data_IF_107634323919
#
_entry.id   IF_107634323919
#
_cell.length_a   1.000
_cell.length_b   1.000
_cell.length_c   1.000
_cell.angle_alpha   90.00
_cell.angle_beta   90.00
_cell.angle_gamma   90.00
#
_symmetry.space_group_name_H-M   'P 1'
#
loop_
_entity.id
_entity.type
_entity.pdbx_description
1 polymer ?
#
# COMPACT_ATOMS: atom_id res chain seq x y z
N UNK A 1 7.11 12.23 -10.44
CA UNK A 1 6.98 10.60 -10.43
C UNK A 1 8.15 10.49 -9.56
N UNK A 2 7.45 9.68 -9.00
CA UNK A 2 8.07 8.39 -8.01
C UNK A 2 7.96 7.16 -8.19
N UNK A 3 8.98 6.50 -9.06
CA UNK A 3 8.81 4.91 -9.16
C UNK A 3 9.77 4.37 -8.24
N UNK A 4 9.52 2.78 -7.84
CA UNK A 4 10.40 2.38 -7.38
C UNK A 4 9.99 0.81 -7.33
N UNK A 5 10.55 0.12 -7.82
CA UNK A 5 9.78 -1.68 -8.21
C UNK A 5 10.09 -1.98 -7.05
N UNK A 6 8.84 -3.07 -6.61
CA UNK A 6 8.14 -3.47 -5.71
C UNK A 6 9.70 -4.64 -5.07
N UNK A 7 9.61 -4.48 -3.78
CA UNK A 7 10.36 -5.46 -3.37
C UNK A 7 12.60 -5.19 -3.46
N UNK A 8 12.51 -3.80 -3.90
CA UNK A 8 13.40 -2.56 -4.07
C UNK A 8 14.17 -2.15 -2.60
N UNK A 9 15.29 -2.16 -2.27
CA UNK A 9 15.48 -0.87 -0.75
C UNK A 9 14.35 -0.12 -1.06
N UNK A 10 14.18 0.40 0.28
CA UNK A 10 13.29 1.90 0.23
C UNK A 10 14.35 2.91 0.17
N UNK A 11 14.18 4.04 -0.50
CA UNK A 11 14.39 4.76 -0.98
C UNK A 11 14.18 6.26 -1.08
N UNK A 12 12.75 6.44 -0.81
CA UNK A 12 11.90 7.38 -0.81
C UNK A 12 12.14 8.86 0.26
N UNK A 13 12.87 8.38 1.44
CA UNK A 13 13.53 9.26 2.46
C UNK A 13 14.44 8.74 3.14
N UNK A 14 15.05 9.56 3.90
CA UNK A 14 16.39 8.97 4.62
C UNK A 14 15.60 8.43 6.22
N UNK A 15 15.51 7.35 6.28
CA UNK A 15 15.27 6.37 7.37
C UNK A 15 16.35 5.39 7.48
N UNK A 16 16.42 5.17 9.42
CA UNK A 16 17.15 4.28 9.81
C UNK A 16 16.87 3.08 10.03
N UNK A 17 16.22 2.56 9.11
CA UNK A 17 14.90 1.36 9.04
C UNK A 17 15.10 0.66 7.14
N UNK A 18 15.78 -0.68 7.69
CA UNK A 18 15.72 -1.10 6.44
C UNK A 18 14.46 -1.26 5.87
N UNK A 19 13.76 -1.37 4.77
CA UNK A 19 12.43 -1.96 4.41
C UNK A 19 12.43 -1.56 2.54
N UNK A 20 11.65 -2.42 2.26
CA UNK A 20 11.09 -2.61 0.84
C UNK A 20 9.87 -1.79 0.51
N UNK A 21 10.26 -1.20 -0.91
CA UNK A 21 9.35 -0.37 -1.47
C UNK A 21 8.21 -1.37 -2.48
N UNK A 22 6.96 -1.06 -1.81
CA UNK A 22 5.82 -1.85 -2.35
C UNK A 22 4.85 -0.64 -3.36
N UNK A 23 4.40 -1.01 -4.50
CA UNK A 23 3.21 0.35 -4.74
C UNK A 23 3.78 1.48 -5.04
N UNK A 24 4.57 1.40 -5.18
CA UNK A 24 5.69 3.03 -5.81
C UNK A 24 5.40 3.09 -7.43
N UNK A 25 3.75 2.96 -8.05
CA UNK A 25 3.58 3.02 -9.78
C UNK A 25 4.17 4.19 -10.47
N UNK A 26 4.68 3.98 -11.69
CA UNK A 26 4.17 5.24 -12.35
C UNK A 26 3.61 4.57 -14.06
N UNK A 27 2.89 5.60 -14.54
CA UNK A 27 2.52 5.06 -16.25
C UNK A 27 3.27 4.54 -17.06
N UNK A 28 4.76 4.96 -17.07
CA UNK A 28 6.04 4.38 -17.76
C UNK A 28 6.64 3.01 -17.40
N UNK A 29 6.21 2.57 -16.17
CA UNK A 29 6.40 1.50 -15.85
C UNK A 29 5.43 0.17 -15.32
N UNK A 30 5.40 -1.18 -15.85
CA UNK A 30 4.71 -1.89 -15.83
C UNK A 30 4.39 -2.63 -14.39
N UNK A 31 3.42 -2.35 -13.79
CA UNK A 31 3.30 -3.39 -12.79
C UNK A 31 2.43 -4.91 -12.81
N UNK A 32 2.66 -5.57 -11.89
CA UNK A 32 1.52 -6.97 -11.96
C UNK A 32 0.14 -6.40 -11.37
N UNK A 33 -1.04 -7.19 -12.34
CA UNK A 33 -2.07 -7.10 -12.12
C UNK A 33 -2.53 -8.45 -11.33
N UNK A 34 -3.87 -8.37 -10.88
CA UNK A 34 -4.48 -9.47 -10.58
C UNK A 34 -5.59 -9.73 -9.52
N UNK A 35 -6.07 -10.58 -9.36
CA UNK A 35 -6.79 -10.64 -8.04
C UNK A 35 -6.19 -10.54 -6.34
N UNK A 36 -6.74 -9.72 -5.88
CA UNK A 36 -6.25 -9.41 -4.19
C UNK A 36 -7.20 -9.67 -3.26
N UNK A 37 -7.71 -10.67 -2.31
CA UNK A 37 -8.16 -10.78 -1.55
C UNK A 37 -8.68 -9.71 -0.39
N UNK A 38 -10.21 -9.46 -0.44
CA UNK A 38 -10.62 -7.83 -0.11
C UNK A 38 -10.41 -7.92 1.55
N UNK A 39 -9.68 -9.13 2.61
CA UNK A 39 -9.47 -9.29 3.68
C UNK A 39 -7.63 -7.54 3.46
N UNK A 40 -6.93 -7.72 2.79
CA UNK A 40 -5.59 -7.12 2.13
C UNK A 40 -6.17 -5.61 2.18
N UNK A 41 -7.06 -5.74 1.31
CA UNK A 41 -7.64 -4.26 1.27
C UNK A 41 -8.31 -3.43 2.84
N UNK A 42 -8.91 -4.51 3.23
CA UNK A 42 -9.52 -4.03 4.23
C UNK A 42 -8.25 -3.58 5.13
N UNK A 43 -7.70 -4.78 5.65
CA UNK A 43 -5.93 -4.16 6.14
C UNK A 43 -5.29 -2.91 6.19
N UNK A 44 -5.04 -2.22 4.34
CA UNK A 44 -4.38 -1.55 4.29
C UNK A 44 -5.55 0.17 4.65
N UNK A 45 -7.11 -0.53 5.01
CA UNK A 45 -7.85 1.21 4.93
C UNK A 45 -8.02 0.98 6.51
N UNK A 46 -7.50 0.13 7.47
CA UNK A 46 -7.39 0.10 8.45
C UNK A 46 -6.11 0.67 9.08
N UNK A 47 -5.07 0.25 8.58
CA UNK A 47 -3.39 0.93 8.85
C UNK A 47 -3.77 2.32 7.94
N UNK A 48 -4.35 2.47 7.07
CA UNK A 48 -4.24 4.03 6.21
C UNK A 48 -4.45 5.70 7.47
N UNK A 49 -4.95 5.50 8.43
CA UNK A 49 -5.45 5.85 9.32
C UNK A 49 -4.12 6.47 10.49
N UNK A 50 -3.12 5.86 10.26
CA UNK A 50 -2.02 6.26 11.49
C UNK A 50 -1.27 6.85 10.55
N UNK A 51 -1.15 7.81 9.11
CA UNK A 51 -0.59 8.53 8.43
C UNK A 51 1.08 8.66 8.48
N UNK A 52 1.58 7.42 8.34
CA UNK A 52 3.15 7.35 8.53
C UNK A 52 3.82 7.95 7.53
N UNK A 53 4.60 8.48 7.89
CA UNK A 53 5.71 9.37 7.02
C UNK A 53 4.59 10.42 6.26
N UNK A 54 4.06 10.86 6.47
CA UNK A 54 2.95 11.75 5.79
C UNK A 54 4.22 12.70 5.60
N UNK A 55 3.70 13.67 4.18
CA UNK A 55 4.06 14.98 3.96
C UNK A 55 3.52 15.74 3.42
N UNK A 56 3.77 17.14 2.91
CA UNK A 56 3.53 18.08 2.55
C UNK A 56 2.74 18.32 1.09
N UNK A 57 3.49 17.32 0.65
CA UNK A 57 2.58 17.51 -1.15
C UNK A 57 1.51 15.95 -1.22
N UNK A 58 0.51 16.26 -1.73
CA UNK A 58 -0.03 15.04 -2.23
C UNK A 58 0.06 14.46 -3.83
N UNK A 59 0.29 13.49 -4.17
CA UNK A 59 0.17 12.21 -4.81
C UNK A 59 -0.84 12.12 -5.34
N UNK A 60 -1.03 12.40 -6.97
CA UNK A 60 -2.76 12.15 -7.76
C UNK A 60 -2.33 10.83 -8.40
N UNK A 61 -3.19 10.34 -8.36
CA UNK A 61 -3.20 9.15 -9.64
C UNK A 61 -2.77 9.30 -10.91
N UNK A 62 -1.79 9.28 -11.52
CA UNK A 62 -1.76 9.35 -12.75
C UNK A 62 -1.94 8.60 -13.54
N UNK A 63 -2.67 7.37 -13.62
CA UNK A 63 -3.44 6.67 -14.09
C UNK A 63 -4.61 6.64 -14.78
N UNK A 64 -5.57 7.20 -13.57
CA UNK A 64 -6.96 7.38 -14.35
C UNK A 64 -7.06 9.48 -13.54
N UNK A 65 -6.03 9.74 -13.70
CA UNK A 65 -5.92 11.21 -13.56
C UNK A 65 -6.86 11.73 -11.76
N UNK A 66 -7.63 10.82 -11.02
CA UNK A 66 -8.18 11.54 -9.58
C UNK A 66 -7.29 12.07 -8.46
N UNK A 67 -7.54 13.36 -8.68
CA UNK A 67 -7.15 13.62 -7.41
C UNK A 67 -7.71 13.39 -6.39
N UNK A 68 -6.88 13.41 -4.97
CA UNK A 68 -7.19 13.43 -3.47
C UNK A 68 -8.18 12.05 -3.60
N UNK A 69 -8.09 10.80 -3.84
CA UNK A 69 -8.96 9.85 -3.67
C UNK A 69 -8.72 9.70 -1.89
N UNK A 70 -10.21 9.13 -1.57
CA UNK A 70 -10.39 9.11 -0.05
C UNK A 70 -11.21 7.95 -0.02
N UNK A 71 -10.72 7.17 1.20
CA UNK A 71 -11.32 6.24 1.32
C UNK A 71 -11.70 5.93 3.14
N UNK A 72 -12.42 5.51 3.42
CA UNK A 72 -13.04 5.26 5.30
C UNK A 72 -12.23 4.17 5.81
N UNK A 73 -11.34 4.52 6.51
CA UNK A 73 -9.90 3.95 7.36
C UNK A 73 -10.15 3.62 8.81
N UNK A 74 -9.06 2.97 9.03
CA UNK A 74 -8.83 3.49 10.71
C UNK A 74 -9.80 1.94 11.30
N UNK A 75 -9.57 0.96 12.64
CA UNK A 75 -9.98 0.24 12.97
C UNK A 75 -11.50 0.02 13.02
N UNK A 76 -12.26 1.57 13.59
CA UNK A 76 -13.85 1.19 12.74
C UNK A 76 -14.14 1.49 11.61
N UNK A 77 -13.47 1.78 10.66
CA UNK A 77 -13.75 1.94 9.28
C UNK A 77 -14.83 3.24 9.18
N UNK A 78 -14.89 3.86 9.41
CA UNK A 78 -15.24 5.20 9.81
C UNK A 78 -14.19 6.94 9.52
N UNK A 79 -13.13 6.89 9.95
CA UNK A 79 -12.12 8.04 9.51
C UNK A 79 -12.30 8.16 8.04
N UNK A 80 -12.09 9.25 7.56
CA UNK A 80 -12.11 10.06 6.22
C UNK A 80 -10.53 10.27 5.86
N UNK A 81 -10.09 9.34 5.68
CA UNK A 81 -8.03 9.03 5.10
C UNK A 81 -8.32 9.41 3.13
N UNK A 82 -7.43 10.94 3.29
CA UNK A 82 -6.84 11.48 2.10
C UNK A 82 -5.55 10.55 1.55
N UNK A 83 -5.46 9.75 0.42
CA UNK A 83 -4.82 9.10 0.01
C UNK A 83 -3.72 9.75 -1.22
N UNK A 84 -2.61 9.75 -0.74
CA UNK A 84 -1.44 10.20 -1.65
C UNK A 84 -0.42 10.75 -1.04
N UNK A 85 -0.78 11.25 0.45
CA UNK A 85 0.34 11.64 1.38
C UNK A 85 0.98 11.63 2.84
N UNK A 86 0.30 10.21 2.60
CA UNK A 86 1.41 9.59 3.70
C UNK A 86 1.66 8.24 3.19
N UNK A 87 2.42 6.96 3.55
CA UNK A 87 2.80 6.10 3.86
C UNK A 87 1.89 4.82 4.87
N UNK A 88 2.13 3.41 4.37
CA UNK A 88 1.37 2.50 5.19
C UNK A 88 2.83 1.55 5.72
N UNK A 89 3.31 1.23 5.86
CA UNK A 89 4.08 0.42 6.93
C UNK A 89 4.22 -0.25 7.93
N UNK A 90 4.49 -1.72 7.08
CA UNK A 90 3.67 -2.75 7.67
C UNK A 90 5.34 -3.75 8.25
N UNK A 91 5.17 -4.50 8.80
CA UNK A 91 5.72 -5.84 9.02
C UNK A 91 5.72 -7.23 9.03
N UNK A 92 6.59 -7.90 8.55
CA UNK A 92 6.12 -9.58 7.85
C UNK A 92 6.59 -10.12 9.56
N UNK A 93 6.28 -11.68 9.48
CA UNK A 93 6.77 -12.44 10.59
C UNK A 93 7.70 -12.82 10.41
N UNK A 94 8.71 -12.36 9.69
CA UNK A 94 10.31 -12.95 9.61
C UNK A 94 11.06 -11.19 9.78
N UNK A 95 10.12 -10.28 10.50
CA UNK A 95 10.59 -9.04 10.38
C UNK A 95 11.12 -8.21 9.54
N UNK A 96 10.85 -8.27 8.08
CA UNK A 96 11.22 -8.16 7.07
C UNK A 96 10.24 -6.65 7.18
N UNK A 97 10.89 -5.54 6.66
CA UNK A 97 9.69 -4.03 6.96
C UNK A 97 9.10 -3.93 5.38
N UNK A 98 8.01 -3.41 4.73
CA UNK A 98 7.55 -2.68 3.95
C UNK A 98 6.83 -1.27 4.28
N UNK A 99 7.31 -0.58 2.68
CA UNK A 99 6.75 0.47 2.75
C UNK A 99 6.08 0.92 1.42
N UNK A 100 4.65 1.27 1.68
CA UNK A 100 3.85 1.21 0.61
C UNK A 100 3.24 3.06 0.82
N UNK A 101 3.27 3.48 -0.79
CA UNK A 101 2.41 5.01 -0.38
C UNK A 101 1.34 4.69 -0.06
N UNK A 102 0.14 5.60 0.89
CA UNK A 102 -1.51 4.92 1.06
C UNK A 102 -2.29 5.27 -0.01
N UNK A 103 -1.73 5.57 -0.73
CA UNK A 103 -2.21 5.27 -2.37
C UNK A 103 -2.19 3.82 -3.09
N UNK A 104 -1.81 3.00 -2.33
CA UNK A 104 -1.69 1.94 -2.73
C UNK A 104 -2.95 1.12 -3.08
N UNK A 105 -3.61 1.86 -1.85
CA UNK A 105 -4.80 1.41 -1.58
C UNK A 105 -6.17 1.52 -2.81
N UNK A 106 -6.02 2.67 -3.74
CA UNK A 106 -6.58 3.39 -4.79
C UNK A 106 -5.80 2.10 -6.00
N UNK A 107 -4.32 1.92 -5.91
CA UNK A 107 -4.02 0.91 -7.02
C UNK A 107 -4.74 -0.41 -6.87
N UNK A 108 -4.93 -0.73 -6.23
CA UNK A 108 -5.25 -2.16 -5.88
C UNK A 108 -6.94 -2.26 -6.55
N UNK A 109 -7.34 -0.86 -5.76
CA UNK A 109 -9.25 -1.44 -5.93
C UNK A 109 -9.32 -0.68 -7.58
N UNK A 110 -8.97 0.29 -8.04
CA UNK A 110 -9.18 1.27 -9.39
C UNK A 110 -8.26 0.76 -10.54
N UNK A 111 -6.90 0.06 -10.44
CA UNK A 111 -6.29 -0.50 -11.51
C UNK A 111 -5.90 -1.50 -11.04
N UNK A 112 -6.28 -2.62 -10.46
CA UNK A 112 -6.04 -4.08 -10.39
C UNK A 112 -4.31 -4.10 -9.99
N UNK A 113 -3.99 -3.39 -9.11
CA UNK A 113 -2.67 -3.57 -8.99
C UNK A 113 -2.84 -4.68 -8.14
N UNK A 114 -1.42 -6.06 -8.23
CA UNK A 114 -1.43 -7.07 -7.21
C UNK A 114 -0.18 -7.05 -6.27
N UNK A 115 0.10 -6.44 -5.01
CA UNK A 115 1.15 -6.30 -4.45
C UNK A 115 2.03 -7.74 -4.49
N UNK A 116 2.91 -7.54 -4.03
CA UNK A 116 3.89 -9.12 -3.47
C UNK A 116 2.83 -9.92 -2.35
N UNK A 117 2.82 -11.30 -2.28
CA UNK A 117 2.12 -11.64 -1.46
C UNK A 117 2.65 -11.52 0.11
N UNK A 118 3.87 -11.71 -0.24
CA UNK A 118 4.59 -11.12 1.48
C UNK A 118 4.35 -9.50 2.25
N UNK A 119 3.94 -8.99 0.92
CA UNK A 119 3.50 -7.45 1.77
C UNK A 119 1.92 -7.82 2.28
N UNK A 120 1.07 -8.33 1.41
CA UNK A 120 -0.22 -8.66 1.31
C UNK A 120 -0.42 -9.80 3.02
N UNK A 121 0.08 -10.07 3.37
CA UNK A 121 0.40 -11.04 4.38
C UNK A 121 0.72 -10.08 5.49
N UNK A 122 1.98 -9.73 4.96
CA UNK A 122 2.49 -8.17 6.61
C UNK A 122 1.44 -7.30 6.82
N UNK A 123 0.41 -6.92 5.40
CA UNK A 123 -0.52 -6.01 5.90
C UNK A 123 -2.48 -6.66 6.54
N UNK A 124 -2.26 -8.16 6.50
CA UNK A 124 -3.26 -8.26 7.25
C UNK A 124 -2.30 -8.60 9.08
N UNK A 125 -1.52 -9.05 8.88
CA UNK A 125 -1.03 -9.09 10.40
C UNK A 125 -0.77 -7.89 11.07
N UNK A 126 0.15 -7.11 10.51
CA UNK A 126 -0.13 -5.68 10.85
C UNK A 126 -1.15 -5.45 11.55
N UNK A 127 -2.30 -5.34 10.70
CA UNK A 127 -4.08 -4.96 10.58
C UNK A 127 -4.65 -6.01 12.28
N UNK A 128 -3.79 -7.23 12.41
CA UNK A 128 -4.21 -7.94 13.03
C UNK A 128 -6.07 -8.84 13.19
N UNK A 129 -5.52 -8.78 11.53
CA UNK A 129 -6.79 -9.81 10.31
C UNK A 129 -6.20 -11.19 10.56
N UNK A 130 -6.62 -12.43 10.62
CA UNK A 130 -6.35 -13.62 10.35
C UNK A 130 -6.74 -14.12 8.82
N UNK A 131 -5.17 -14.34 8.41
CA UNK A 131 -5.38 -14.73 6.98
C UNK A 131 -5.20 -16.14 7.06
N UNK A 132 -5.90 -17.28 6.20
CA UNK A 132 -5.54 -18.54 5.56
C UNK A 132 -5.57 -18.70 4.12
N UNK A 133 -4.87 -19.33 3.57
CA UNK A 133 -4.67 -19.50 2.09
C UNK A 133 -3.78 -18.47 1.26
N UNK A 134 -3.92 -18.30 0.28
CA UNK A 134 -2.99 -17.42 -0.77
C UNK A 134 -4.28 -15.77 -0.24
N UNK A 135 -3.52 -14.85 -0.57
CA UNK A 135 -4.09 -13.52 -1.00
C UNK A 135 -3.82 -12.62 -1.89
N UNK A 136 -2.80 -13.60 -2.94
CA UNK A 136 -3.31 -12.52 -4.11
C UNK A 136 -2.93 -13.77 -5.24
N UNK A 137 -3.48 -13.30 -6.30
CA UNK A 137 -3.71 -14.18 -7.50
C UNK A 137 -3.35 -13.74 -8.57
N UNK A 138 -2.17 -13.23 -9.48
CA UNK A 138 -1.65 -12.87 -10.44
C UNK A 138 -2.15 -12.97 -11.76
N UNK A 139 -2.41 -12.45 -12.97
CA UNK A 139 -2.80 -12.70 -13.81
C UNK A 139 -1.45 -13.06 -15.06
#
# INVERSE_FOLDING_TARGET
>A
MTYYPDLTRYSYDESDQEMLNVGWLAPEHGYRTGVVDERVVDALKILSAAYDNQMRGVHHCEFCGIDRPVVLGGPAGDTEVWLGSAEIRVQGADGTRYAAPNLVIHYMTAHHYCPPEEFCRAAARTAGIETAGELTLAD
#
